data_IF_902651925373
#
_entry.id   IF_902651925373
#
_cell.length_a   1.000
_cell.length_b   1.000
_cell.length_c   1.000
_cell.angle_alpha   90.00
_cell.angle_beta   90.00
_cell.angle_gamma   90.00
#
_symmetry.space_group_name_H-M   'P 1'
#
loop_
_entity.id
_entity.type
_entity.pdbx_description
1 polymer ?
#
# COMPACT_ATOMS: atom_id res chain seq x y z
N UNK A 1 1.77 -14.37 -1.31
CA UNK A 1 0.11 -14.44 -2.19
C UNK A 1 -0.33 -13.24 -1.97
N UNK A 2 0.29 -12.10 -2.74
CA UNK A 2 -0.08 -10.72 -2.79
C UNK A 2 0.65 -10.15 -3.78
N UNK A 3 -0.31 -9.30 -4.59
CA UNK A 3 0.39 -7.90 -5.00
C UNK A 3 0.13 -7.20 -5.36
N UNK A 4 0.71 -5.94 -4.55
CA UNK A 4 -0.28 -4.02 -5.26
C UNK A 4 1.42 -3.14 -5.62
N UNK A 5 0.84 -2.41 -6.02
CA UNK A 5 1.84 -1.57 -6.11
C UNK A 5 0.98 0.31 -6.21
N UNK A 6 1.74 0.90 -6.12
CA UNK A 6 1.09 2.15 -6.50
C UNK A 6 2.43 3.11 -7.01
N UNK A 7 1.77 3.73 -8.05
CA UNK A 7 2.32 4.58 -9.35
C UNK A 7 2.18 6.26 -8.57
N UNK A 8 2.94 6.90 -8.99
CA UNK A 8 2.85 8.24 -8.50
C UNK A 8 3.83 9.37 -9.97
N UNK A 9 2.39 9.89 -10.41
CA UNK A 9 2.95 11.03 -11.70
C UNK A 9 2.42 11.85 -11.22
N UNK A 10 3.57 12.93 -12.09
CA UNK A 10 2.97 14.84 -12.21
C UNK A 10 1.39 14.99 -11.88
N UNK A 11 0.38 13.90 -12.20
CA UNK A 11 -1.38 14.84 -11.93
C UNK A 11 -1.84 13.79 -10.78
N UNK A 12 -0.62 12.99 -9.92
CA UNK A 12 -1.43 12.60 -8.60
C UNK A 12 -0.96 11.08 -8.86
N UNK A 13 -1.79 10.47 -7.83
CA UNK A 13 -1.61 8.89 -7.57
C UNK A 13 -2.25 7.84 -8.19
N UNK A 14 -1.59 6.38 -8.84
CA UNK A 14 -2.54 5.45 -8.63
C UNK A 14 -2.43 4.40 -7.97
N UNK A 15 -3.06 3.65 -7.51
CA UNK A 15 -3.17 2.17 -6.62
C UNK A 15 -3.50 1.23 -7.47
N UNK A 16 -3.02 0.31 -7.05
CA UNK A 16 -3.71 -1.52 -7.41
C UNK A 16 -3.11 -2.53 -6.32
N UNK A 17 -4.08 -3.03 -6.11
CA UNK A 17 -4.10 -4.59 -5.40
C UNK A 17 -5.13 -5.57 -5.48
N UNK A 18 -4.29 -6.92 -5.74
CA UNK A 18 -4.86 -8.08 -5.67
C UNK A 18 -5.12 -8.38 -4.23
N UNK A 19 -6.97 -9.16 -3.85
CA UNK A 19 -7.16 -9.81 -2.89
C UNK A 19 -7.44 -10.94 -2.51
N UNK A 20 -6.48 -11.85 -3.52
CA UNK A 20 -6.01 -13.42 -2.76
C UNK A 20 -4.92 -13.24 -1.75
N UNK A 21 -5.47 -14.17 -0.66
CA UNK A 21 -4.30 -13.91 0.73
C UNK A 21 -4.26 -15.47 1.03
N UNK A 22 -3.56 -15.94 1.43
CA UNK A 22 -3.54 -17.18 2.51
C UNK A 22 -3.21 -16.83 3.97
N UNK A 23 -4.63 -17.87 4.35
CA UNK A 23 -5.21 -17.40 5.81
C UNK A 23 -4.75 -19.15 6.80
N UNK A 24 -4.02 -19.66 5.48
CA UNK A 24 -3.18 -20.67 6.36
C UNK A 24 -3.12 -21.95 5.62
N UNK A 25 -2.65 -22.70 5.66
CA UNK A 25 -2.85 -24.13 4.94
C UNK A 25 -3.75 -24.58 4.52
N UNK A 26 -4.05 -24.93 3.28
CA UNK A 26 -5.16 -25.19 2.37
C UNK A 26 -6.31 -23.53 2.94
N UNK A 27 -6.07 -22.73 3.20
CA UNK A 27 -7.05 -21.73 3.38
C UNK A 27 -6.61 -20.20 2.90
N UNK A 28 -6.96 -20.52 1.19
CA UNK A 28 -6.73 -18.94 0.49
C UNK A 28 -8.45 -18.34 0.05
N UNK A 29 -8.31 -16.87 1.03
CA UNK A 29 -9.86 -16.46 0.73
C UNK A 29 -9.47 -14.80 0.11
N UNK A 30 -9.99 -14.13 -0.10
CA UNK A 30 -10.20 -12.66 -0.93
C UNK A 30 -10.48 -11.83 0.30
N UNK A 31 -9.36 -11.23 0.83
CA UNK A 31 -9.03 -9.88 1.80
C UNK A 31 -8.96 -8.41 0.57
N UNK A 32 -9.04 -7.61 1.29
CA UNK A 32 -8.87 -6.29 0.65
C UNK A 32 -7.47 -5.67 1.40
N UNK A 33 -6.92 -5.17 0.39
CA UNK A 33 -5.26 -4.81 0.62
C UNK A 33 -4.76 -3.35 0.59
N UNK A 34 -6.20 -2.45 0.43
CA UNK A 34 -6.14 -1.31 -0.17
C UNK A 34 -6.71 -0.61 1.31
N UNK A 35 -5.98 0.04 2.07
CA UNK A 35 -7.20 0.78 2.75
C UNK A 35 -7.16 1.86 2.73
N UNK A 36 -8.35 2.97 2.86
CA UNK A 36 -7.99 4.24 2.78
C UNK A 36 -8.88 5.26 3.65
N UNK A 37 -7.98 6.28 4.04
CA UNK A 37 -7.90 7.47 5.02
C UNK A 37 -8.08 8.49 4.99
N UNK A 38 -9.37 9.05 4.50
CA UNK A 38 -9.77 9.89 3.67
C UNK A 38 -10.78 11.33 4.83
N UNK A 39 -9.99 12.07 4.89
CA UNK A 39 -10.79 13.79 5.27
C UNK A 39 -10.49 14.77 4.32
N UNK A 40 -12.00 14.62 3.85
CA UNK A 40 -11.97 15.38 3.06
C UNK A 40 -11.49 17.40 3.30
N UNK A 41 -10.84 17.76 2.05
CA UNK A 41 -10.09 18.90 2.11
C UNK A 41 -8.69 19.15 2.80
N UNK A 42 -8.68 18.03 3.61
CA UNK A 42 -7.79 18.22 4.50
C UNK A 42 -6.18 17.24 4.12
N UNK A 43 -6.48 15.69 4.03
CA UNK A 43 -5.84 14.97 3.68
C UNK A 43 -6.54 13.50 2.89
N UNK A 44 -5.75 12.58 2.19
CA UNK A 44 -5.84 11.37 1.72
C UNK A 44 -5.02 10.43 1.64
N UNK A 45 -5.07 9.03 2.56
CA UNK A 45 -4.19 8.47 2.44
C UNK A 45 -4.15 7.28 2.30
N UNK A 46 -3.20 6.05 1.29
CA UNK A 46 -3.98 5.14 1.01
C UNK A 46 -2.89 3.78 1.66
N UNK A 47 -2.99 3.01 1.86
CA UNK A 47 -1.99 1.44 3.28
C UNK A 47 -2.30 0.55 1.94
N UNK A 48 -1.69 0.38 0.94
CA UNK A 48 -1.25 -1.01 0.79
C UNK A 48 -0.61 -2.08 1.45
N UNK A 49 -1.07 -3.09 1.45
CA UNK A 49 -0.56 -4.32 2.61
C UNK A 49 0.02 -5.49 2.15
N UNK A 50 1.15 -6.17 2.14
CA UNK A 50 1.43 -7.84 1.69
C UNK A 50 2.31 -8.16 3.29
N UNK A 51 2.39 -9.37 2.92
CA UNK A 51 2.82 -10.62 3.81
C UNK A 51 1.98 -11.15 5.26
N UNK A 52 2.53 -11.23 6.13
CA UNK A 52 2.04 -12.06 6.61
C UNK A 52 -0.02 -11.40 7.17
N UNK A 53 -0.91 -12.17 7.14
CA UNK A 53 -2.15 -11.27 6.95
C UNK A 53 -2.89 -10.99 8.61
N UNK A 54 -2.02 -11.99 9.62
CA UNK A 54 -2.23 -11.33 11.11
C UNK A 54 -2.03 -10.18 11.26
N UNK A 55 -0.54 -9.81 10.92
CA UNK A 55 0.14 -8.90 11.31
C UNK A 55 -0.50 -7.99 10.52
N UNK A 56 -0.82 -7.95 8.99
CA UNK A 56 -1.19 -6.53 8.21
C UNK A 56 -2.50 -6.32 9.06
N UNK A 57 -3.61 -6.87 9.36
CA UNK A 57 -5.07 -6.75 10.22
C UNK A 57 -4.44 -6.44 11.37
N UNK A 58 -3.55 -6.78 11.97
CA UNK A 58 -3.24 -5.98 13.24
C UNK A 58 -2.43 -4.64 13.51
N UNK A 59 -2.00 -4.20 12.98
CA UNK A 59 -1.74 -3.23 12.59
C UNK A 59 -2.44 -2.10 11.91
N UNK A 60 -3.36 -2.58 10.53
CA UNK A 60 -4.44 -1.87 10.61
C UNK A 60 -5.17 -1.76 11.88
N UNK A 61 -5.63 -2.36 12.13
CA UNK A 61 -6.72 -2.50 13.61
C UNK A 61 -6.30 -1.59 14.70
N UNK A 62 -4.71 -1.26 14.64
CA UNK A 62 -4.33 -0.46 16.00
C UNK A 62 -3.74 1.05 15.31
N UNK A 63 -3.85 1.34 13.97
CA UNK A 63 -4.27 2.71 13.45
C UNK A 63 -5.44 2.98 13.44
N UNK A 64 -6.48 2.14 13.25
CA UNK A 64 -8.25 2.14 13.44
C UNK A 64 -8.44 2.94 15.23
N UNK A 65 -7.71 2.15 15.80
CA UNK A 65 -8.10 2.16 17.81
C UNK A 65 -7.67 3.73 17.88
N UNK A 66 -6.15 3.60 17.03
CA UNK A 66 -5.69 5.42 17.70
C UNK A 66 -6.14 6.54 17.11
N UNK A 67 -6.93 6.04 16.14
CA UNK A 67 -7.45 7.43 15.50
C UNK A 67 -8.87 7.40 16.09
N UNK A 68 -9.75 6.27 16.26
CA UNK A 68 -10.81 6.30 17.12
C UNK A 68 -10.60 7.14 18.40
N UNK A 69 -9.76 6.38 19.17
CA UNK A 69 -9.49 7.17 20.99
C UNK A 69 -9.07 8.50 20.50
N UNK A 70 -8.50 8.66 19.74
CA UNK A 70 -7.98 10.20 19.16
C UNK A 70 -6.58 10.23 19.79
N UNK A 71 -5.48 9.12 20.08
CA UNK A 71 -4.54 9.19 20.64
C UNK A 71 -3.57 10.46 20.28
N UNK A 72 -2.60 10.14 20.47
CA UNK A 72 -1.03 11.60 20.35
C UNK A 72 -0.82 10.90 19.00
N UNK A 73 -0.40 10.02 19.10
CA UNK A 73 0.05 9.91 18.06
C UNK A 73 -0.94 8.95 16.95
N UNK A 74 -1.38 9.49 15.53
CA UNK A 74 -2.49 9.10 14.98
C UNK A 74 -1.80 9.74 13.46
N UNK A 75 -2.48 8.94 12.45
CA UNK A 75 -2.88 9.58 11.01
C UNK A 75 -3.54 10.76 10.49
N UNK A 76 -4.17 11.66 11.40
CA UNK A 76 -4.92 12.39 11.71
C UNK A 76 -4.00 13.91 12.10
N UNK A 77 -3.19 13.56 13.23
CA UNK A 77 -2.46 14.57 14.46
C UNK A 77 -0.81 14.61 13.11
N UNK A 78 -0.37 13.77 12.61
CA UNK A 78 0.84 13.77 11.59
C UNK A 78 0.60 15.04 10.50
N UNK A 79 1.85 15.93 10.26
CA UNK A 79 2.00 17.16 9.72
C UNK A 79 2.75 16.42 8.24
N UNK A 80 3.33 15.67 8.23
CA UNK A 80 3.64 15.06 6.88
C UNK A 80 3.66 13.62 6.72
N UNK A 81 3.71 13.60 4.99
CA UNK A 81 3.52 12.07 5.19
C UNK A 81 4.83 11.24 5.24
N UNK A 82 5.93 11.83 5.49
CA UNK A 82 7.18 11.49 6.34
C UNK A 82 6.69 10.86 7.58
N UNK A 83 5.80 11.62 8.29
CA UNK A 83 5.62 11.28 9.89
C UNK A 83 4.62 10.35 10.20
N UNK A 84 3.87 10.28 8.71
CA UNK A 84 2.61 9.15 8.61
C UNK A 84 2.97 7.58 8.19
N UNK A 85 4.26 8.02 7.59
CA UNK A 85 5.27 6.42 7.49
C UNK A 85 6.21 6.21 8.58
N UNK A 86 6.74 7.12 9.30
CA UNK A 86 7.61 6.71 11.00
C UNK A 86 6.13 6.24 11.87
N UNK A 87 4.77 7.14 11.75
CA UNK A 87 4.02 6.56 12.56
C UNK A 87 3.83 5.02 12.17
N UNK A 88 3.35 4.38 10.88
CA UNK A 88 3.11 3.25 10.22
C UNK A 88 4.35 2.37 10.46
N UNK A 89 5.18 2.60 10.48
CA UNK A 89 6.42 2.04 10.35
C UNK A 89 6.51 0.77 11.95
N UNK A 90 6.16 2.03 12.66
CA UNK A 90 6.64 1.92 14.25
C UNK A 90 5.45 1.04 14.58
N UNK A 91 4.33 1.35 14.48
CA UNK A 91 3.31 0.61 14.66
C UNK A 91 3.61 -1.12 13.94
N UNK A 92 3.75 -0.94 12.59
CA UNK A 92 4.26 -2.32 12.10
C UNK A 92 5.25 -2.91 13.04
N UNK A 93 6.58 -2.12 13.19
CA UNK A 93 7.58 -2.73 13.44
C UNK A 93 6.70 -3.10 15.36
N UNK A 94 6.41 -2.66 16.18
CA UNK A 94 6.04 -2.98 17.14
C UNK A 94 5.08 -4.67 17.44
N UNK A 95 4.07 -4.28 16.43
CA UNK A 95 3.03 -5.28 16.46
C UNK A 95 3.79 -7.19 15.88
N UNK A 96 5.18 -6.56 14.72
CA UNK A 96 5.92 -7.74 14.34
C UNK A 96 6.88 -8.49 15.37
N UNK A 97 7.34 -7.25 15.98
CA UNK A 97 7.93 -7.67 17.68
C UNK A 97 7.24 -8.99 18.59
N UNK A 98 6.22 -7.86 18.51
CA UNK A 98 5.25 -8.82 19.51
C UNK A 98 5.08 -10.32 19.31
N UNK A 99 4.89 -10.15 17.84
CA UNK A 99 4.64 -12.31 17.43
C UNK A 99 5.35 -12.97 17.55
N UNK A 100 7.16 -12.07 17.31
CA UNK A 100 7.83 -12.97 16.85
C UNK A 100 8.37 -13.47 18.64
N UNK A 101 8.02 -12.79 19.05
CA UNK A 101 8.27 -13.22 20.98
C UNK A 101 7.02 -14.27 21.03
N UNK A 102 6.58 -14.19 20.71
CA UNK A 102 5.01 -15.25 21.21
C UNK A 102 5.46 -16.98 20.58
N UNK A 103 6.17 -16.44 19.55
CA UNK A 103 6.24 -17.67 18.47
C UNK A 103 7.56 -18.30 18.78
N UNK A 104 7.97 -19.02 20.20
CA UNK A 104 9.67 -19.61 19.76
C UNK A 104 9.90 -20.62 19.09
N UNK A 105 8.54 -21.16 17.62
CA UNK A 105 9.10 -21.89 16.44
C UNK A 105 9.61 -21.42 15.79
N UNK A 106 9.63 -20.00 15.39
CA UNK A 106 10.69 -19.43 14.65
C UNK A 106 9.49 -19.16 13.05
N UNK A 107 8.36 -18.77 13.13
CA UNK A 107 7.30 -18.50 11.98
C UNK A 107 7.85 -16.48 11.47
N UNK A 108 7.70 -16.54 9.80
CA UNK A 108 8.12 -15.71 9.72
C UNK A 108 6.94 -14.27 9.94
N UNK A 109 6.60 -13.42 10.21
CA UNK A 109 5.66 -12.40 10.71
C UNK A 109 6.04 -10.99 9.88
N UNK A 110 6.61 -10.85 9.02
CA UNK A 110 6.92 -9.91 8.26
C UNK A 110 5.81 -9.31 7.12
N UNK A 111 5.50 -7.60 7.46
CA UNK A 111 4.38 -7.56 6.52
C UNK A 111 5.26 -6.30 6.44
N UNK A 112 5.02 -6.17 4.88
CA UNK A 112 5.80 -4.76 4.17
C UNK A 112 4.26 -3.72 3.35
N UNK A 113 4.35 -2.09 3.57
CA UNK A 113 3.01 -1.64 3.16
C UNK A 113 3.79 -0.67 1.74
N UNK A 114 2.98 -0.18 1.33
CA UNK A 114 3.23 1.39 0.37
C UNK A 114 2.12 1.83 1.17
N UNK A 115 2.58 3.16 1.79
CA UNK A 115 1.60 4.35 2.29
C UNK A 115 1.64 5.32 0.92
N UNK A 116 1.00 5.63 -0.08
CA UNK A 116 0.74 7.14 -0.64
C UNK A 116 -0.58 7.96 0.02
N UNK A 117 -0.58 9.11 -0.86
CA UNK A 117 -1.01 10.29 -0.38
C UNK A 117 -0.74 11.39 -0.38
N UNK A 118 -1.62 12.65 0.04
CA UNK A 118 -1.31 13.71 -0.10
C UNK A 118 -2.01 14.81 1.38
N UNK A 119 -1.49 15.03 2.22
CA UNK A 119 -1.51 16.02 3.60
C UNK A 119 -1.39 17.74 2.85
N UNK A 120 -2.69 18.07 2.99
CA UNK A 120 -3.11 19.76 2.38
C UNK A 120 -2.58 20.04 1.19
N UNK A 121 -1.85 20.97 0.59
CA UNK A 121 -1.21 21.39 -0.70
C UNK A 121 0.48 20.56 -0.68
N UNK A 122 0.85 19.69 0.05
CA UNK A 122 2.06 19.32 -0.26
C UNK A 122 1.86 18.63 -1.80
N UNK A 123 2.87 18.02 -2.32
CA UNK A 123 3.10 17.24 -3.43
C UNK A 123 2.62 16.08 -3.04
N UNK A 124 2.00 15.27 -3.61
CA UNK A 124 1.44 13.62 -3.29
C UNK A 124 2.76 13.20 -3.43
N UNK A 125 2.91 11.55 -2.59
CA UNK A 125 4.17 11.04 -2.48
C UNK A 125 3.54 9.35 -1.92
N UNK A 126 4.55 8.70 -2.50
CA UNK A 126 4.55 7.15 -1.93
C UNK A 126 5.27 6.82 -1.14
N UNK A 127 5.42 6.20 -0.45
CA UNK A 127 6.46 5.39 0.57
C UNK A 127 6.60 4.13 0.60
N UNK A 128 7.81 3.62 0.83
CA UNK A 128 7.77 1.88 0.62
C UNK A 128 8.00 1.50 2.37
N UNK A 129 7.16 1.01 3.13
CA UNK A 129 7.91 0.74 4.04
C UNK A 129 7.92 -0.77 4.54
N UNK A 130 9.48 -1.21 4.69
CA UNK A 130 9.69 -2.14 5.11
C UNK A 130 9.85 -2.97 6.59
N UNK A 131 9.67 -4.42 6.34
CA UNK A 131 9.40 -5.01 7.91
C UNK A 131 10.28 -4.44 8.94
N UNK A 132 11.10 -3.83 8.65
CA UNK A 132 12.54 -3.21 9.67
C UNK A 132 11.89 -2.14 10.29
N UNK A 133 11.01 -1.26 9.57
CA UNK A 133 10.14 0.00 9.99
C UNK A 133 10.96 1.49 9.23
N UNK A 134 12.41 0.89 8.70
CA UNK A 134 12.61 1.93 7.78
C UNK A 134 11.88 2.17 6.43
N UNK A 135 12.05 3.01 5.12
CA UNK A 135 11.02 3.40 4.16
C UNK A 135 12.24 3.75 3.13
N UNK A 136 11.53 3.63 2.01
CA UNK A 136 12.13 4.38 0.88
C UNK A 136 11.06 5.06 0.01
N UNK A 137 11.29 6.39 -0.83
CA UNK A 137 10.41 6.39 -2.08
C UNK A 137 10.36 6.45 -3.39
N UNK A 138 9.67 6.34 -4.11
CA UNK A 138 10.00 6.31 -5.51
C UNK A 138 11.44 7.20 -6.50
N UNK A 139 12.11 6.65 -7.37
CA UNK A 139 12.39 7.56 -8.28
C UNK A 139 11.96 8.00 -9.30
N UNK A 140 12.21 9.64 -9.35
CA UNK A 140 12.14 9.45 -11.06
C UNK A 140 11.63 8.77 -12.23
N UNK A 141 12.88 8.27 -12.18
CA UNK A 141 13.39 7.34 -12.84
C UNK A 141 12.22 5.93 -13.26
N UNK A 142 12.17 6.19 -12.17
CA UNK A 142 10.65 4.49 -11.71
C UNK A 142 9.98 4.89 -10.77
N UNK A 143 8.81 6.16 -11.11
CA UNK A 143 7.62 7.00 -10.26
C UNK A 143 6.78 5.27 -10.18
N UNK A 144 7.35 4.98 -9.35
CA UNK A 144 6.36 3.28 -9.13
C UNK A 144 6.77 2.80 -7.98
N UNK A 145 6.08 1.86 -7.39
CA UNK A 145 6.46 1.16 -6.18
C UNK A 145 5.56 -0.13 -5.99
N UNK A 146 6.86 -1.85 -5.41
CA UNK A 146 5.73 -2.72 -5.54
C UNK A 146 5.92 -3.45 -4.23
N UNK A 147 5.00 -4.26 -4.30
CA UNK A 147 5.38 -5.01 -2.69
C UNK A 147 4.06 -6.47 -2.99
N UNK A 148 5.10 -7.35 -2.48
CA UNK A 148 4.48 -8.86 -3.13
C UNK A 148 5.10 -9.54 -4.13
N UNK A 149 4.45 -10.20 -4.86
CA UNK A 149 4.84 -10.62 -6.12
C UNK A 149 5.33 -9.87 -7.38
N UNK A 150 6.57 -9.42 -7.49
CA UNK A 150 6.48 -8.06 -7.89
C UNK A 150 7.11 -8.61 -9.57
N UNK A 151 7.85 -9.09 -9.77
CA UNK A 151 8.91 -9.60 -10.84
C UNK A 151 7.84 -9.84 -11.93
N UNK A 152 7.05 -10.51 -11.98
CA UNK A 152 6.44 -10.65 -13.40
C UNK A 152 4.96 -8.85 -13.96
N UNK A 153 4.78 -8.62 -13.48
CA UNK A 153 4.34 -7.27 -13.91
C UNK A 153 5.46 -5.89 -13.87
N UNK A 154 6.76 -6.18 -13.67
CA UNK A 154 7.74 -4.70 -13.75
C UNK A 154 7.88 -4.40 -14.84
N UNK A 155 8.46 -5.36 -16.14
CA UNK A 155 8.76 -4.95 -16.82
C UNK A 155 7.83 -4.12 -17.98
N UNK A 156 6.67 -4.29 -17.54
CA UNK A 156 5.81 -3.21 -18.44
C UNK A 156 5.58 -2.03 -17.52
N UNK A 157 5.62 -1.58 -16.42
CA UNK A 157 5.76 -1.01 -15.55
C UNK A 157 7.01 0.06 -16.06
N UNK A 158 8.46 -0.57 -16.27
CA UNK A 158 9.31 0.06 -16.97
C UNK A 158 9.36 0.57 -17.88
N UNK A 159 8.69 0.11 -18.74
CA UNK A 159 8.50 0.58 -20.98
C UNK A 159 7.63 1.93 -20.46
N UNK A 160 6.91 1.57 -19.93
CA UNK A 160 5.22 2.42 -19.98
C UNK A 160 5.47 3.88 -18.98
N UNK A 161 5.41 3.65 -18.05
CA UNK A 161 5.82 4.72 -16.76
C UNK A 161 6.66 5.96 -16.48
N UNK A 162 6.22 6.69 -16.51
CA UNK A 162 6.83 7.98 -16.40
C UNK A 162 6.45 9.00 -15.64
N UNK A 163 6.68 9.78 -14.89
CA UNK A 163 6.23 11.23 -14.23
C UNK A 163 4.90 11.69 -14.97
N UNK A 164 5.22 11.49 -15.95
CA UNK A 164 4.27 12.74 -17.21
C UNK A 164 3.36 12.19 -17.76
N UNK A 165 3.32 10.50 -17.41
CA UNK A 165 2.14 9.52 -18.03
C UNK A 165 0.70 10.09 -17.33
N UNK A 166 0.09 10.06 -17.91
CA UNK A 166 -1.31 10.25 -17.75
C UNK A 166 -2.20 9.71 -16.51
N UNK A 167 -3.08 9.84 -15.62
CA UNK A 167 -3.31 8.65 -14.74
C UNK A 167 -4.31 7.43 -14.84
N UNK A 168 -5.30 7.70 -16.40
CA UNK A 168 -5.65 6.46 -17.10
C UNK A 168 -5.14 6.14 -17.38
N UNK A 169 -3.88 6.21 -18.37
CA UNK A 169 -3.00 5.54 -18.63
C UNK A 169 -2.17 4.44 -17.77
N UNK A 170 -1.57 5.20 -16.44
CA UNK A 170 -0.86 4.50 -15.50
C UNK A 170 -2.10 3.56 -15.30
N UNK A 171 -3.40 3.92 -14.72
CA UNK A 171 -4.35 2.95 -14.26
C UNK A 171 -4.52 1.56 -15.14
N UNK A 172 -4.60 2.04 -16.33
CA UNK A 172 -4.58 0.98 -17.54
C UNK A 172 -2.92 0.06 -17.67
N UNK A 173 -2.06 0.63 -17.31
CA UNK A 173 -0.59 0.01 -17.05
C UNK A 173 -0.97 -0.30 -15.79
N UNK A 174 -1.27 -0.26 -14.86
CA UNK A 174 -0.99 -1.48 -13.48
C UNK A 174 -2.10 -2.30 -13.46
N UNK A 175 -3.33 -2.49 -14.95
CA UNK A 175 -3.79 -3.47 -14.15
C UNK A 175 -3.24 -4.28 -15.25
N UNK A 176 -2.61 -3.93 -16.72
CA UNK A 176 -1.92 -5.11 -17.37
C UNK A 176 -1.17 -5.48 -16.78
N UNK A 177 0.18 -4.47 -16.13
CA UNK A 177 1.01 -5.75 -14.77
C UNK A 177 0.36 -6.34 -13.75
N UNK A 178 -0.83 -6.41 -13.42
CA UNK A 178 -1.90 -7.17 -12.78
C UNK A 178 -2.30 -8.32 -13.17
N UNK A 179 -2.34 -8.57 -14.23
CA UNK A 179 -3.21 -9.30 -15.22
C UNK A 179 -1.64 -10.51 -15.40
N UNK A 180 -0.86 -9.60 -16.31
CA UNK A 180 0.49 -10.45 -16.77
C UNK A 180 0.99 -11.37 -15.16
N UNK A 181 0.67 -10.97 -13.58
CA UNK A 181 1.16 -11.24 -12.53
C UNK A 181 0.06 -12.41 -12.10
N UNK A 182 -1.15 -12.02 -12.43
CA UNK A 182 -2.21 -12.77 -12.52
C UNK A 182 -2.20 -14.73 -13.21
N UNK A 183 -1.65 -14.39 -14.39
CA UNK A 183 -1.44 -15.32 -15.06
C UNK A 183 -0.14 -16.25 -15.20
N UNK A 184 1.19 -15.75 -14.30
CA UNK A 184 2.11 -16.44 -14.00
C UNK A 184 2.46 -16.66 -12.82
N UNK A 185 1.74 -16.49 -11.83
CA UNK A 185 1.49 -16.89 -10.44
C UNK A 185 0.36 -16.77 -9.42
N UNK A 186 -0.46 -18.46 -9.11
CA UNK A 186 -0.87 -18.28 -8.65
C UNK A 186 -1.60 -17.93 -7.16
N UNK A 187 -0.28 -17.47 -6.76
CA UNK A 187 -0.60 -17.05 -4.94
C UNK A 187 -1.32 -15.13 -5.60
N UNK A 188 -1.40 -15.23 -6.83
CA UNK A 188 -2.17 -13.23 -7.06
C UNK A 188 -3.13 -13.53 -7.57
N UNK A 189 -4.05 -13.01 -7.06
CA UNK A 189 -5.63 -12.95 -7.54
C UNK A 189 -7.16 -12.03 -7.58
N UNK A 190 -8.00 -12.65 -8.32
CA UNK A 190 -8.95 -11.53 -8.25
C UNK A 190 -9.82 -11.25 -6.51
N UNK A 191 -10.67 -10.79 -6.34
CA UNK A 191 -11.14 -9.33 -7.06
C UNK A 191 -9.65 -8.44 -6.98
N UNK A 192 -9.23 -7.28 -8.15
CA UNK A 192 -8.43 -6.70 -7.97
C UNK A 192 -8.80 -4.97 -8.05
N UNK A 193 -8.46 -4.41 -6.88
CA UNK A 193 -8.86 -2.97 -6.75
C UNK A 193 -7.71 -2.25 -7.32
N UNK A 194 -8.52 -0.98 -7.99
CA UNK A 194 -7.47 0.26 -8.20
C UNK A 194 -8.58 1.63 -7.91
N UNK A 195 -7.77 2.49 -7.59
CA UNK A 195 -7.93 3.70 -7.16
C UNK A 195 -7.18 4.64 -8.07
N UNK A 196 -7.91 5.44 -8.06
CA UNK A 196 -7.21 6.87 -9.03
C UNK A 196 -7.29 8.47 -8.01
N UNK A 197 -6.33 8.85 -7.49
CA UNK A 197 -6.44 10.27 -7.26
C UNK A 197 -5.37 11.48 -7.96
N UNK A 198 -6.76 12.16 -8.06
CA UNK A 198 -5.62 13.25 -8.69
C UNK A 198 -5.18 14.69 -7.86
N UNK A 199 -3.87 14.90 -7.87
CA UNK A 199 -3.46 16.02 -7.41
C UNK A 199 -4.21 16.88 -6.75
N UNK A 200 -4.20 17.60 -5.38
CA UNK A 200 -4.79 18.51 -4.74
C UNK A 200 -6.33 18.05 -4.80
N UNK A 201 -6.77 17.18 -5.18
CA UNK A 201 -8.35 17.09 -5.09
C UNK A 201 -8.79 16.35 -3.53
N UNK A 202 -7.89 16.01 -2.78
CA UNK A 202 -8.09 15.62 -1.11
C UNK A 202 -9.47 15.42 -0.87
N UNK A 203 -10.00 14.44 -1.74
CA UNK A 203 -11.19 13.33 -1.41
C UNK A 203 -10.83 12.25 -1.63
N UNK A 204 -11.47 11.36 -1.93
CA UNK A 204 -11.42 9.43 -2.00
C UNK A 204 -10.81 9.02 -3.24
N UNK A 205 -10.90 9.96 -4.32
CA UNK A 205 -10.50 9.51 -5.53
C UNK A 205 -11.32 8.67 -6.36
N UNK A 206 -11.06 8.11 -7.41
CA UNK A 206 -11.74 7.11 -8.08
C UNK A 206 -11.28 5.55 -7.66
N UNK A 207 -12.36 4.88 -7.40
CA UNK A 207 -12.13 3.89 -6.38
C UNK A 207 -12.91 2.64 -7.55
N UNK A 208 -12.37 1.51 -8.49
CA UNK A 208 -12.60 0.48 -9.06
C UNK A 208 -12.39 -0.69 -7.70
N UNK A 209 -13.57 -1.88 -8.48
CA UNK A 209 -13.17 -3.15 -7.57
C UNK A 209 -13.97 -4.49 -8.57
#
# INVERSE_FOLDING_TARGET
MTYCLAINTNQGLVFCSDSRTNAGFDNVSTYSKMHAFIWPGNRMLVLLSAGNLATTQAVLKRLNADLEQAASANLLGVLTLHEAADYVAMVSAEVQKQQSFRDASGGTYEATFILGGQIGYAPPETLLIYAQGNYIHESNEHPFLQIGEVKYGKPILDRVIKRETQLEAAARCALVSMNSTMRSNLTVGPPVEVMIYARDALNGGRRFT
#
